data_IF_112839837011
#
_entry.id   IF_112839837011
#
_cell.length_a   1.000
_cell.length_b   1.000
_cell.length_c   1.000
_cell.angle_alpha   90.00
_cell.angle_beta   90.00
_cell.angle_gamma   90.00
#
_symmetry.space_group_name_H-M   'P 1'
#
loop_
_entity.id
_entity.type
_entity.pdbx_description
1 polymer ?
#
# COMPACT_ATOMS: atom_id res chain seq x y z
N UNK A 1 -59.11 -28.27 42.32
CA UNK A 1 -60.61 -27.92 42.17
C UNK A 1 -61.38 -27.58 40.88
N UNK A 2 -62.09 -28.14 40.48
CA UNK A 2 -62.71 -28.22 39.30
C UNK A 2 -61.81 -28.01 38.33
N UNK A 3 -62.05 -29.51 37.49
CA UNK A 3 -62.93 -30.16 36.06
C UNK A 3 -62.08 -29.53 34.54
N UNK A 4 -62.11 -30.61 33.88
CA UNK A 4 -62.82 -30.91 32.64
C UNK A 4 -62.65 -29.86 31.56
N UNK A 5 -62.75 -30.44 29.98
CA UNK A 5 -62.80 -32.08 29.31
C UNK A 5 -62.35 -31.77 28.23
N UNK A 6 -62.70 -33.22 27.79
CA UNK A 6 -62.51 -33.16 26.60
C UNK A 6 -63.54 -32.71 25.51
N UNK A 7 -63.31 -32.82 23.88
CA UNK A 7 -64.24 -33.21 23.29
C UNK A 7 -63.70 -33.57 22.18
N UNK A 8 -63.67 -34.72 21.16
CA UNK A 8 -63.61 -35.05 19.53
C UNK A 8 -64.44 -35.06 19.01
N UNK A 9 -64.73 -34.58 17.91
CA UNK A 9 -65.89 -35.68 16.73
C UNK A 9 -65.84 -35.07 15.48
N UNK A 10 -65.31 -36.28 14.57
CA UNK A 10 -65.38 -36.60 13.06
C UNK A 10 -65.89 -35.66 11.90
N UNK A 11 -64.99 -35.61 10.89
CA UNK A 11 -65.13 -35.70 9.30
C UNK A 11 -66.80 -35.80 8.53
N UNK A 12 -67.33 -35.37 7.80
CA UNK A 12 -67.52 -36.41 6.40
C UNK A 12 -66.53 -35.48 5.42
N UNK A 13 -65.89 -36.09 4.25
CA UNK A 13 -66.45 -37.55 3.35
C UNK A 13 -67.03 -36.68 2.07
N UNK A 14 -67.01 -36.83 0.54
CA UNK A 14 -66.21 -37.71 0.09
C UNK A 14 -65.51 -36.22 -0.98
N UNK A 15 -65.00 -36.91 -2.15
CA UNK A 15 -65.34 -37.91 -3.44
C UNK A 15 -63.90 -38.03 -3.83
N UNK A 16 -63.77 -38.98 -4.84
CA UNK A 16 -63.26 -39.80 -6.29
C UNK A 16 -63.21 -38.68 -7.66
N UNK A 17 -62.22 -39.24 -8.26
CA UNK A 17 -62.27 -39.87 -8.93
C UNK A 17 -60.77 -40.33 -9.71
N UNK A 18 -60.34 -41.65 -10.19
CA UNK A 18 -59.52 -42.28 -11.50
C UNK A 18 -58.37 -41.50 -11.62
N UNK A 19 -57.34 -42.83 -11.68
CA UNK A 19 -56.35 -43.30 -12.39
C UNK A 19 -56.54 -43.33 -14.12
N UNK A 20 -55.38 -43.95 -14.87
CA UNK A 20 -54.36 -44.68 -14.22
C UNK A 20 -53.13 -44.81 -15.18
N UNK A 21 -51.63 -44.91 -14.78
CA UNK A 21 -50.58 -45.39 -15.32
C UNK A 21 -50.66 -46.17 -16.67
N UNK A 22 -49.69 -45.68 -16.96
CA UNK A 22 -48.67 -46.95 -18.01
C UNK A 22 -47.43 -46.13 -17.89
N UNK A 23 -46.26 -47.20 -17.78
CA UNK A 23 -44.52 -47.43 -17.52
C UNK A 23 -44.13 -47.16 -18.97
N UNK A 24 -42.76 -46.72 -18.76
CA UNK A 24 -41.58 -47.03 -19.21
C UNK A 24 -41.26 -46.54 -21.01
N UNK A 25 -40.16 -45.99 -21.07
CA UNK A 25 -39.33 -45.88 -21.78
C UNK A 25 -38.02 -45.21 -21.43
N UNK A 26 -36.75 -46.04 -21.32
CA UNK A 26 -35.79 -45.31 -21.17
C UNK A 26 -35.03 -44.14 -22.22
N UNK A 27 -34.30 -43.28 -22.16
CA UNK A 27 -33.63 -42.60 -23.03
C UNK A 27 -32.63 -41.66 -22.12
N UNK A 28 -31.33 -41.83 -22.48
CA UNK A 28 -30.30 -40.71 -21.63
C UNK A 28 -30.68 -39.42 -22.05
N UNK A 29 -30.38 -38.54 -21.73
CA UNK A 29 -30.21 -36.94 -21.31
C UNK A 29 -28.50 -37.09 -22.23
N UNK A 30 -28.80 -36.23 -23.48
CA UNK A 30 -27.34 -35.62 -23.53
C UNK A 30 -25.96 -35.12 -22.83
N UNK A 31 -25.20 -35.04 -23.42
CA UNK A 31 -23.75 -34.46 -23.29
C UNK A 31 -24.20 -32.66 -23.59
N UNK A 32 -24.53 -31.96 -22.55
CA UNK A 32 -24.52 -30.46 -22.75
C UNK A 32 -25.12 -29.42 -21.82
N UNK A 33 -24.87 -29.00 -21.18
CA UNK A 33 -24.60 -27.84 -20.63
C UNK A 33 -24.09 -28.00 -19.08
N UNK A 34 -22.64 -27.32 -19.38
CA UNK A 34 -21.68 -26.47 -17.93
C UNK A 34 -22.71 -25.70 -17.50
N UNK A 35 -23.26 -25.65 -16.59
CA UNK A 35 -24.14 -24.74 -15.81
C UNK A 35 -22.74 -23.76 -15.27
N UNK A 36 -22.80 -22.50 -15.84
CA UNK A 36 -21.73 -21.33 -15.79
C UNK A 36 -22.62 -20.33 -14.21
N UNK A 37 -22.21 -21.43 -13.10
CA UNK A 37 -21.97 -20.28 -11.92
C UNK A 37 -21.42 -19.33 -11.53
N UNK A 38 -21.73 -18.03 -10.95
CA UNK A 38 -21.31 -16.73 -11.41
C UNK A 38 -20.58 -16.41 -12.48
N UNK A 39 -20.70 -15.07 -12.85
CA UNK A 39 -20.00 -14.32 -13.88
C UNK A 39 -18.86 -14.44 -13.86
N UNK A 40 -17.66 -15.16 -14.67
CA UNK A 40 -16.19 -15.12 -14.73
C UNK A 40 -15.81 -14.34 -15.56
N UNK A 41 -14.99 -12.79 -14.26
CA UNK A 41 -14.42 -12.25 -14.57
C UNK A 41 -13.42 -12.24 -15.89
N UNK A 42 -13.97 -11.66 -17.62
CA UNK A 42 -13.18 -11.92 -18.40
C UNK A 42 -11.51 -11.42 -18.39
N UNK A 43 -10.71 -12.18 -18.09
CA UNK A 43 -9.05 -11.24 -17.88
C UNK A 43 -8.29 -11.61 -19.24
N UNK A 44 -7.65 -10.27 -18.78
CA UNK A 44 -7.00 -9.91 -20.25
C UNK A 44 -5.98 -11.49 -20.56
N UNK A 45 -4.80 -11.45 -21.99
CA UNK A 45 -4.50 -12.48 -22.54
C UNK A 45 -3.06 -12.62 -21.48
N UNK A 46 -2.25 -11.50 -21.36
CA UNK A 46 -1.42 -11.43 -20.77
C UNK A 46 -1.43 -11.97 -19.31
N UNK A 47 -2.37 -12.02 -18.74
CA UNK A 47 -2.71 -12.63 -17.21
C UNK A 47 -2.66 -13.87 -17.25
N UNK A 48 -3.39 -14.85 -18.68
CA UNK A 48 -3.10 -16.34 -18.65
C UNK A 48 -1.33 -17.01 -19.23
N UNK A 49 -0.94 -15.92 -19.58
CA UNK A 49 0.65 -16.23 -19.70
C UNK A 49 1.23 -16.03 -18.79
N UNK A 50 1.35 -15.26 -17.99
CA UNK A 50 2.21 -15.00 -16.65
C UNK A 50 1.70 -16.02 -15.75
N UNK A 51 0.26 -16.78 -15.89
CA UNK A 51 0.28 -17.36 -15.33
C UNK A 51 0.79 -19.30 -15.40
N UNK A 52 0.54 -19.14 -16.70
CA UNK A 52 1.27 -20.32 -17.58
C UNK A 52 2.96 -20.51 -17.10
N UNK A 53 3.50 -19.22 -17.11
CA UNK A 53 4.83 -19.06 -16.47
C UNK A 53 5.21 -19.63 -15.36
N UNK A 54 4.08 -18.74 -14.21
CA UNK A 54 4.44 -19.29 -12.99
C UNK A 54 4.04 -20.78 -12.70
N UNK A 55 2.95 -21.26 -13.09
CA UNK A 55 2.37 -22.30 -13.47
C UNK A 55 4.11 -23.75 -13.80
N UNK A 56 4.27 -23.08 -15.04
CA UNK A 56 5.73 -24.17 -15.21
C UNK A 56 7.26 -23.52 -14.15
N UNK A 57 7.18 -22.30 -13.97
CA UNK A 57 8.50 -22.29 -12.25
C UNK A 57 8.54 -23.00 -11.42
N UNK A 58 6.96 -22.99 -11.19
CA UNK A 58 6.16 -24.06 -9.58
C UNK A 58 5.81 -25.31 -9.96
N UNK A 59 6.66 -25.69 -10.93
CA UNK A 59 6.27 -27.10 -11.44
C UNK A 59 5.27 -28.07 -11.97
N UNK A 60 4.28 -27.56 -12.31
CA UNK A 60 3.21 -28.00 -12.97
C UNK A 60 3.09 -28.67 -13.85
N UNK A 61 2.35 -29.36 -14.68
CA UNK A 61 2.52 -30.11 -15.90
C UNK A 61 1.61 -29.18 -16.75
N UNK A 62 2.38 -29.06 -17.91
CA UNK A 62 1.89 -28.34 -19.09
C UNK A 62 0.27 -29.14 -19.64
N UNK A 63 -1.12 -28.45 -19.28
CA UNK A 63 -2.64 -28.54 -20.03
C UNK A 63 -2.84 -30.18 -19.28
N UNK A 64 -2.56 -30.04 -17.64
CA UNK A 64 -2.92 -31.14 -16.59
C UNK A 64 -3.50 -30.09 -15.40
N UNK A 65 -3.12 -28.88 -15.26
CA UNK A 65 -3.61 -27.86 -14.06
C UNK A 65 -5.01 -27.04 -14.73
N UNK A 66 -5.38 -26.97 -13.68
CA UNK A 66 -6.57 -25.14 -14.56
C UNK A 66 -6.15 -24.15 -13.55
N UNK A 67 -6.55 -22.79 -14.02
CA UNK A 67 -6.74 -21.51 -13.80
C UNK A 67 -8.26 -20.76 -12.78
N UNK A 68 -8.03 -20.59 -11.84
CA UNK A 68 -9.22 -20.20 -11.23
C UNK A 68 -8.64 -18.85 -10.95
N UNK A 69 -9.84 -17.81 -11.00
CA UNK A 69 -9.87 -16.78 -10.04
C UNK A 69 -10.74 -16.04 -9.50
N UNK A 70 -10.41 -15.41 -8.15
CA UNK A 70 -11.58 -14.80 -7.33
C UNK A 70 -11.56 -13.53 -7.10
N UNK A 71 -12.19 -12.51 -6.71
CA UNK A 71 -11.76 -10.98 -6.71
C UNK A 71 -11.82 -10.61 -5.12
N UNK A 72 -10.19 -10.58 -4.80
CA UNK A 72 -9.51 -10.25 -3.56
C UNK A 72 -9.77 -8.84 -2.80
N UNK A 73 -10.35 -7.79 -3.22
CA UNK A 73 -10.57 -6.30 -3.32
C UNK A 73 -11.72 -6.01 -2.23
N UNK A 74 -11.70 -5.31 -1.57
CA UNK A 74 -12.41 -4.65 -0.59
C UNK A 74 -12.93 -3.83 -1.57
N UNK A 75 -14.17 -2.81 -1.15
CA UNK A 75 -14.49 -1.41 -2.21
C UNK A 75 -13.63 -0.18 -1.10
N UNK A 76 -12.68 0.66 -2.21
CA UNK A 76 -11.72 1.18 -1.64
C UNK A 76 -10.35 0.61 -1.25
N UNK A 77 -10.21 -0.76 -1.53
CA UNK A 77 -8.27 -1.28 -2.00
C UNK A 77 -8.54 -0.73 -3.18
N UNK A 78 -7.32 -0.69 -3.59
CA UNK A 78 -6.21 -1.02 -4.55
C UNK A 78 -7.01 0.12 -5.93
N UNK A 79 -6.70 1.50 -5.07
CA UNK A 79 -6.65 2.57 -6.11
C UNK A 79 -6.29 2.92 -7.62
N UNK A 80 -4.84 2.14 -7.91
CA UNK A 80 -4.22 2.98 -8.93
C UNK A 80 -3.85 0.88 -9.08
N UNK A 81 -4.17 -0.03 -8.91
CA UNK A 81 -4.19 -1.41 -9.77
C UNK A 81 -5.23 -2.25 -9.09
N UNK A 82 -5.67 -3.52 -9.61
CA UNK A 82 -6.46 -4.25 -9.15
C UNK A 82 -5.80 -5.01 -8.44
N UNK A 83 -6.60 -6.08 -7.33
CA UNK A 83 -5.82 -7.52 -6.95
C UNK A 83 -7.11 -8.32 -7.10
N UNK A 84 -6.76 -9.61 -7.11
CA UNK A 84 -7.68 -10.56 -7.04
C UNK A 84 -6.75 -11.71 -6.66
N UNK A 85 -7.43 -13.24 -6.45
CA UNK A 85 -6.65 -14.35 -6.51
C UNK A 85 -6.39 -15.20 -7.52
N UNK A 86 -5.25 -15.69 -7.97
CA UNK A 86 -5.33 -16.67 -9.21
C UNK A 86 -5.36 -18.39 -8.14
N UNK A 87 -6.06 -19.33 -8.93
CA UNK A 87 -5.38 -20.71 -8.13
C UNK A 87 -5.17 -21.44 -8.92
N UNK A 88 -4.16 -21.91 -9.44
CA UNK A 88 -3.03 -23.63 -9.76
C UNK A 88 -3.78 -24.40 -9.19
N UNK A 89 -4.55 -25.42 -10.05
CA UNK A 89 -4.69 -27.03 -9.20
C UNK A 89 -4.28 -27.77 -10.37
N UNK A 90 -3.79 -29.08 -9.88
CA UNK A 90 -3.46 -30.14 -10.44
C UNK A 90 -3.32 -31.47 -9.97
N UNK A 91 -4.44 -31.93 -10.06
CA UNK A 91 -5.27 -33.24 -9.30
C UNK A 91 -5.73 -32.78 -7.70
N UNK A 92 -4.91 -33.12 -6.79
CA UNK A 92 -5.10 -32.95 -5.45
C UNK A 92 -4.12 -31.36 -5.13
N UNK A 93 -3.42 -31.03 -5.72
CA UNK A 93 -2.42 -29.98 -5.24
C UNK A 93 -3.35 -28.80 -5.98
N UNK A 94 -3.20 -27.64 -4.92
CA UNK A 94 -4.38 -26.75 -5.13
C UNK A 94 -3.11 -25.29 -4.56
N UNK A 95 -2.44 -24.53 -5.30
CA UNK A 95 -1.94 -23.24 -5.07
C UNK A 95 -2.24 -21.96 -4.99
N UNK A 96 -2.13 -21.01 -4.19
CA UNK A 96 -3.33 -19.50 -3.99
C UNK A 96 -1.93 -18.54 -4.33
N UNK A 97 -1.97 -17.69 -5.40
CA UNK A 97 -1.25 -17.01 -5.87
C UNK A 97 -1.92 -15.35 -5.65
N UNK A 98 -1.76 -14.46 -4.97
CA UNK A 98 -2.31 -13.06 -5.27
C UNK A 98 -1.67 -11.95 -6.69
N UNK A 99 -2.52 -11.45 -7.17
CA UNK A 99 -2.45 -11.36 -8.86
C UNK A 99 -2.73 -9.41 -9.01
N UNK A 100 -1.70 -8.80 -9.10
CA UNK A 100 -2.11 -6.93 -8.91
C UNK A 100 -2.11 -6.91 -10.77
N UNK A 101 -2.60 -5.96 -11.08
CA UNK A 101 -2.80 -5.65 -12.63
C UNK A 101 -3.68 -4.27 -12.71
N UNK A 102 -2.68 -3.49 -13.90
CA UNK A 102 -3.47 -2.33 -14.23
C UNK A 102 -4.97 -2.24 -14.16
N UNK A 103 -5.56 -1.11 -13.65
CA UNK A 103 -7.25 -1.31 -13.59
C UNK A 103 -7.56 -1.84 -15.07
N UNK A 104 -8.62 -2.15 -15.79
CA UNK A 104 -9.50 -2.49 -16.89
C UNK A 104 -10.26 -1.12 -17.40
N UNK A 105 -10.24 -0.24 -16.70
CA UNK A 105 -10.49 0.91 -17.23
C UNK A 105 -9.87 1.94 -17.55
N UNK A 106 -9.75 2.31 -18.73
CA UNK A 106 -8.41 2.96 -19.58
C UNK A 106 -8.74 4.58 -19.05
N UNK A 107 -9.57 5.00 -18.43
CA UNK A 107 -9.71 6.09 -18.25
C UNK A 107 -8.65 6.64 -16.78
N UNK A 108 -9.32 5.56 -15.97
CA UNK A 108 -8.54 5.34 -14.22
C UNK A 108 -7.24 5.25 -15.09
N UNK A 109 -6.65 4.24 -15.91
CA UNK A 109 -5.51 4.19 -16.07
C UNK A 109 -4.83 5.17 -16.52
N UNK A 110 -5.47 6.30 -17.12
CA UNK A 110 -4.92 7.23 -17.47
C UNK A 110 -4.32 8.57 -16.74
N UNK A 111 -5.80 8.60 -15.55
CA UNK A 111 -5.64 9.03 -14.35
C UNK A 111 -4.63 9.65 -13.28
N UNK A 112 -4.11 8.18 -13.29
CA UNK A 112 -3.26 8.04 -12.21
C UNK A 112 -1.91 8.03 -12.66
N UNK A 113 -1.12 7.77 -14.18
CA UNK A 113 -0.21 7.49 -14.72
C UNK A 113 0.13 6.15 -14.30
N UNK A 114 -0.76 4.77 -14.33
CA UNK A 114 -0.94 3.39 -14.02
C UNK A 114 0.33 2.83 -14.48
N UNK A 115 0.23 2.89 -15.38
CA UNK A 115 1.74 1.90 -16.54
C UNK A 115 3.24 2.54 -15.92
N UNK A 116 3.40 4.09 -15.89
CA UNK A 116 4.38 4.23 -15.20
C UNK A 116 4.96 3.98 -13.97
N UNK A 117 3.88 3.83 -12.88
CA UNK A 117 3.76 3.27 -11.81
C UNK A 117 3.65 1.48 -11.08
N UNK A 118 3.56 1.10 -12.50
CA UNK A 118 3.39 -0.47 -12.55
C UNK A 118 5.08 -0.84 -13.51
N UNK A 119 5.46 -0.30 -14.03
CA UNK A 119 7.09 -0.32 -14.68
C UNK A 119 8.23 0.00 -12.87
N UNK A 120 7.64 0.65 -12.68
CA UNK A 120 8.35 1.13 -11.88
C UNK A 120 8.61 0.01 -10.04
N UNK A 121 7.23 -0.57 -10.07
CA UNK A 121 7.05 -1.70 -9.40
C UNK A 121 8.00 -2.82 -9.76
N UNK A 122 7.52 -3.28 -11.28
CA UNK A 122 7.55 -4.72 -11.93
C UNK A 122 9.43 -4.90 -11.99
N UNK A 123 9.92 -3.01 -11.74
CA UNK A 123 11.60 -2.91 -11.67
C UNK A 123 12.62 -3.46 -10.43
N UNK A 124 11.35 -3.21 -9.48
CA UNK A 124 11.54 -3.17 -7.80
C UNK A 124 11.63 -4.41 -7.94
N UNK A 125 10.71 -5.09 -8.18
CA UNK A 125 10.34 -7.28 -8.12
C UNK A 125 11.58 -7.94 -8.91
N UNK A 126 11.67 -7.65 -10.15
CA UNK A 126 12.62 -8.42 -10.91
C UNK A 126 14.20 -7.94 -10.94
N UNK A 127 14.52 -6.44 -10.58
CA UNK A 127 16.18 -6.33 -10.36
C UNK A 127 16.40 -6.04 -9.18
N UNK A 128 15.73 -4.90 -8.31
CA UNK A 128 16.26 -3.73 -7.30
C UNK A 128 16.30 -5.10 -6.15
N UNK A 129 15.28 -5.56 -6.05
CA UNK A 129 14.98 -6.04 -4.37
C UNK A 129 15.75 -7.86 -4.45
N UNK A 130 15.82 -8.23 -5.32
CA UNK A 130 16.55 -9.21 -5.48
C UNK A 130 18.59 -9.02 -5.57
N UNK A 131 18.79 -7.90 -6.18
CA UNK A 131 20.01 -7.38 -5.73
C UNK A 131 20.35 -7.23 -4.32
N UNK A 132 19.31 -6.37 -3.88
CA UNK A 132 19.32 -5.88 -2.52
C UNK A 132 20.11 -7.55 -1.51
N UNK A 133 19.55 -8.73 -2.00
CA UNK A 133 19.28 -9.85 -1.13
C UNK A 133 20.48 -10.69 -1.77
N UNK A 134 20.75 -10.67 -2.57
CA UNK A 134 21.70 -11.25 -3.33
C UNK A 134 23.44 -10.47 -2.72
N UNK A 135 23.15 -8.85 -2.84
CA UNK A 135 24.27 -7.94 -1.95
C UNK A 135 24.49 -8.49 -0.79
N UNK A 136 23.55 -9.02 0.73
CA UNK A 136 23.39 -8.93 1.68
C UNK A 136 23.35 -10.46 2.12
N UNK A 137 23.65 -11.32 1.29
CA UNK A 137 23.96 -12.79 1.34
C UNK A 137 25.42 -12.90 0.80
N UNK A 138 25.93 -12.01 0.20
CA UNK A 138 26.79 -12.23 -0.09
C UNK A 138 28.37 -11.27 0.68
N UNK A 139 27.68 -11.07 1.90
CA UNK A 139 27.74 -9.82 2.57
C UNK A 139 28.17 -11.11 4.05
N UNK A 140 27.50 -12.24 4.23
CA UNK A 140 27.34 -13.23 4.92
C UNK A 140 25.95 -12.46 5.65
N UNK A 141 25.32 -11.87 5.26
CA UNK A 141 24.12 -11.30 6.55
C UNK A 141 22.58 -12.04 6.04
N UNK A 142 22.08 -12.77 6.40
CA UNK A 142 21.03 -13.57 6.61
C UNK A 142 19.57 -12.76 6.57
N UNK A 143 18.76 -14.14 6.80
CA UNK A 143 17.48 -13.15 7.01
C UNK A 143 16.79 -12.59 7.92
N UNK A 144 17.42 -12.98 9.34
CA UNK A 144 17.06 -12.61 10.80
C UNK A 144 17.81 -11.23 10.65
N UNK A 145 19.08 -10.94 9.88
CA UNK A 145 19.58 -9.73 10.45
C UNK A 145 19.68 -8.51 9.29
N UNK A 146 19.38 -9.18 8.14
CA UNK A 146 19.08 -8.07 6.94
C UNK A 146 18.14 -7.59 7.34
N UNK A 147 17.75 -7.18 5.78
CA UNK A 147 16.52 -6.53 5.40
C UNK A 147 15.96 -7.42 4.19
N UNK A 148 14.88 -8.57 4.10
CA UNK A 148 14.23 -9.35 3.73
C UNK A 148 13.07 -9.50 3.63
N UNK A 149 12.07 -8.82 3.90
CA UNK A 149 10.68 -8.49 4.29
C UNK A 149 9.67 -7.88 3.52
N UNK A 150 9.49 -8.34 2.07
CA UNK A 150 8.76 -8.77 1.14
C UNK A 150 7.95 -9.66 0.70
N UNK A 151 7.07 -9.57 -0.05
CA UNK A 151 5.84 -10.83 -0.41
C UNK A 151 7.02 -11.64 -1.37
N UNK A 152 7.20 -12.81 -1.52
CA UNK A 152 7.75 -14.22 -2.83
C UNK A 152 6.98 -13.15 -3.92
N UNK A 153 7.74 -12.79 -4.77
CA UNK A 153 7.30 -12.45 -5.65
C UNK A 153 7.52 -13.49 -7.06
N UNK A 154 6.32 -14.32 -7.45
CA UNK A 154 7.23 -15.55 -8.48
C UNK A 154 6.83 -14.84 -9.99
N UNK A 155 6.53 -13.62 -10.32
CA UNK A 155 6.31 -13.19 -11.74
C UNK A 155 5.27 -11.98 -11.62
N UNK A 156 6.43 -10.94 -12.26
CA UNK A 156 6.29 -9.38 -12.84
C UNK A 156 6.98 -9.20 -13.89
N UNK A 157 5.78 -8.71 -14.69
CA UNK A 157 5.91 -8.11 -16.00
C UNK A 157 5.76 -6.88 -16.55
N UNK A 158 6.11 -6.15 -17.43
CA UNK A 158 5.55 -4.76 -17.45
C UNK A 158 5.89 -4.62 -19.34
N UNK A 159 5.27 -4.42 -20.30
CA UNK A 159 5.45 -3.99 -21.61
C UNK A 159 4.64 -2.45 -21.73
N UNK A 160 5.24 -1.48 -21.85
CA UNK A 160 4.99 -0.25 -22.50
C UNK A 160 4.28 -0.12 -23.61
N UNK A 161 4.64 -0.71 -24.58
CA UNK A 161 3.75 -0.96 -26.15
C UNK A 161 2.49 -1.72 -25.73
N UNK A 162 2.37 -2.61 -25.66
CA UNK A 162 0.78 -2.94 -25.40
C UNK A 162 0.27 -2.66 -24.11
N UNK A 163 0.53 -2.08 -23.44
CA UNK A 163 0.54 -1.49 -22.36
C UNK A 163 -0.13 -2.63 -20.97
N UNK A 164 -0.19 -3.68 -21.40
CA UNK A 164 0.15 -4.82 -20.24
C UNK A 164 1.16 -4.48 -19.06
N UNK A 165 0.65 -5.08 -17.81
CA UNK A 165 1.49 -5.26 -16.63
C UNK A 165 0.77 -6.34 -15.67
N UNK A 166 1.99 -7.13 -15.03
CA UNK A 166 0.90 -8.04 -13.94
C UNK A 166 2.34 -8.07 -13.06
N UNK A 167 1.93 -8.49 -11.85
CA UNK A 167 2.93 -9.09 -10.18
C UNK A 167 1.80 -9.95 -10.40
N UNK A 168 2.59 -11.18 -9.76
CA UNK A 168 2.06 -12.45 -9.02
C UNK A 168 2.43 -12.81 -7.87
N UNK A 169 2.64 -12.75 -6.79
CA UNK A 169 2.71 -12.38 -5.55
C UNK A 169 2.49 -13.64 -4.29
N UNK A 170 3.32 -13.87 -3.80
CA UNK A 170 2.25 -14.70 -2.33
C UNK A 170 1.21 -14.09 -1.56
N UNK A 171 0.02 -14.93 -1.49
CA UNK A 171 -0.83 -14.58 -0.62
C UNK A 171 -0.69 -14.62 0.97
N UNK A 172 0.21 -13.70 1.42
CA UNK A 172 0.20 -13.41 3.09
C UNK A 172 -0.44 -14.26 3.55
N UNK A 173 -2.20 -13.67 3.48
CA UNK A 173 -2.67 -13.99 4.39
C UNK A 173 -2.90 -15.65 4.80
N UNK A 174 -2.35 -16.81 3.93
CA UNK A 174 -2.36 -17.71 4.11
C UNK A 174 -1.28 -17.67 4.97
N UNK A 175 -0.36 -17.27 5.36
CA UNK A 175 1.07 -17.59 5.94
C UNK A 175 0.80 -16.40 7.49
N UNK A 176 -0.38 -16.26 7.39
CA UNK A 176 -0.55 -15.96 9.00
C UNK A 176 -0.43 -14.33 8.85
N UNK A 177 -0.73 -13.58 8.49
CA UNK A 177 -0.20 -12.01 8.17
C UNK A 177 -1.35 -10.93 7.75
N UNK A 178 -1.67 -10.22 8.63
CA UNK A 178 -2.59 -9.50 8.16
C UNK A 178 -2.85 -7.86 8.04
N UNK A 179 -3.11 -7.21 7.64
CA UNK A 179 -3.40 -5.74 8.28
C UNK A 179 -3.57 -5.38 9.10
N UNK A 180 -3.21 -4.21 9.50
CA UNK A 180 -3.04 -3.52 10.65
C UNK A 180 -4.48 -2.56 10.40
N UNK A 181 -5.22 -2.40 11.35
CA UNK A 181 -6.46 -1.64 11.71
C UNK A 181 -6.32 -0.09 11.22
N UNK A 182 -5.88 0.59 9.77
CA UNK A 182 -6.06 1.99 9.84
C UNK A 182 -6.53 2.77 10.44
N UNK A 183 -7.97 2.28 11.15
CA UNK A 183 -8.85 3.58 11.92
C UNK A 183 -7.99 4.01 12.99
N UNK A 184 -7.52 3.00 13.83
CA UNK A 184 -6.83 3.09 14.93
C UNK A 184 -5.32 3.87 14.67
N UNK A 185 -4.92 4.50 15.48
CA UNK A 185 -3.49 4.88 15.53
C UNK A 185 -2.32 3.67 15.69
N UNK A 186 -1.24 4.25 15.73
CA UNK A 186 -0.42 2.60 15.13
C UNK A 186 0.51 2.82 16.74
N UNK A 187 0.44 1.24 16.92
CA UNK A 187 0.93 1.10 18.62
C UNK A 187 2.46 0.82 18.10
N UNK A 188 3.14 0.81 19.39
CA UNK A 188 4.07 0.90 19.84
C UNK A 188 4.68 -0.06 19.18
N UNK A 189 4.85 -1.49 18.87
CA UNK A 189 5.19 -2.33 18.74
C UNK A 189 5.49 -2.77 17.10
N UNK A 190 4.38 -2.02 16.18
CA UNK A 190 3.78 -2.12 15.16
C UNK A 190 5.30 -0.91 14.27
N UNK A 191 5.41 0.00 15.15
CA UNK A 191 5.65 1.36 15.03
C UNK A 191 7.40 0.88 14.80
N UNK A 192 7.69 0.00 15.98
CA UNK A 192 8.77 -0.42 16.34
C UNK A 192 9.55 -1.02 15.17
N UNK A 193 8.57 -2.25 14.41
CA UNK A 193 8.63 -2.88 13.52
C UNK A 193 9.07 -1.86 12.01
N UNK A 194 8.37 -0.88 11.88
CA UNK A 194 8.72 -0.20 10.84
C UNK A 194 9.62 0.66 10.86
N UNK A 195 9.91 0.87 11.89
CA UNK A 195 11.13 1.85 11.95
C UNK A 195 12.83 0.98 11.47
N UNK A 196 12.78 -0.16 12.51
CA UNK A 196 13.57 -1.58 11.96
C UNK A 196 13.73 -1.52 10.68
N UNK A 197 12.72 -2.31 10.20
CA UNK A 197 12.95 -2.74 8.70
C UNK A 197 13.43 -1.28 7.74
N UNK A 198 12.48 -0.34 7.81
CA UNK A 198 13.05 1.16 7.20
C UNK A 198 14.33 1.19 7.67
N UNK A 199 15.06 1.39 8.23
CA UNK A 199 16.33 1.27 8.83
C UNK A 199 16.96 0.19 8.58
N UNK A 200 17.18 -0.80 8.10
CA UNK A 200 17.51 -1.87 7.50
C UNK A 200 17.51 -1.94 6.07
N UNK A 201 16.21 -1.54 5.38
CA UNK A 201 16.34 -1.05 3.89
C UNK A 201 17.43 -0.13 3.75
N UNK A 202 17.51 1.23 3.78
CA UNK A 202 18.21 2.32 3.78
C UNK A 202 19.57 1.76 4.51
N UNK A 203 20.22 0.95 4.95
CA UNK A 203 21.30 0.73 5.20
C UNK A 203 21.66 -0.17 4.16
N UNK A 204 21.08 -0.87 3.26
CA UNK A 204 21.29 -1.89 2.24
C UNK A 204 21.11 -0.72 0.93
N UNK A 205 20.67 0.01 1.00
CA UNK A 205 20.68 0.85 -0.23
C UNK A 205 22.07 1.87 0.35
N UNK A 206 22.58 2.28 0.87
CA UNK A 206 23.61 3.30 1.06
C UNK A 206 24.67 2.00 1.05
N UNK A 207 25.14 1.06 1.71
CA UNK A 207 26.00 0.00 1.53
C UNK A 207 26.15 -0.19 -0.05
N UNK A 208 25.10 -0.68 -0.84
CA UNK A 208 24.96 -1.06 -2.33
C UNK A 208 25.61 0.56 -2.91
N UNK A 209 25.11 1.64 -2.69
CA UNK A 209 25.84 2.72 -3.29
C UNK A 209 26.93 3.18 -3.31
N UNK A 210 27.86 2.97 -2.26
CA UNK A 210 29.10 2.48 -1.98
C UNK A 210 30.05 1.69 -2.75
N UNK A 211 29.26 0.55 -2.27
CA UNK A 211 30.11 -0.81 -3.16
C UNK A 211 29.85 -0.99 -4.49
N UNK A 212 28.95 -0.25 -4.67
CA UNK A 212 28.36 -0.80 -6.16
C UNK A 212 27.36 0.42 -6.85
N UNK A 213 28.34 1.61 -7.01
CA UNK A 213 27.65 2.78 -7.51
C UNK A 213 27.21 2.78 -8.95
N UNK A 214 27.96 1.79 -10.11
CA UNK A 214 27.82 1.85 -11.34
C UNK A 214 26.45 0.61 -11.24
N UNK A 215 26.04 -0.05 -10.61
CA UNK A 215 25.16 -0.98 -10.96
C UNK A 215 23.93 -0.39 -9.63
N UNK A 216 24.32 0.85 -9.03
CA UNK A 216 22.98 1.34 -8.04
C UNK A 216 22.76 2.13 -9.40
N UNK A 217 23.60 3.42 -10.04
CA UNK A 217 22.68 4.65 -10.61
C UNK A 217 21.42 4.13 -11.47
N UNK A 218 21.15 2.56 -12.00
CA UNK A 218 20.17 2.73 -12.72
C UNK A 218 19.28 2.78 -11.56
N UNK A 219 18.67 2.59 -10.41
CA UNK A 219 17.94 2.61 -9.29
C UNK A 219 18.06 3.94 -9.12
N UNK A 220 18.40 5.47 -9.44
CA UNK A 220 17.78 6.47 -9.04
C UNK A 220 17.14 7.51 -9.43
N UNK A 221 15.46 6.52 -9.24
CA UNK A 221 14.35 6.92 -9.89
C UNK A 221 14.13 7.97 -9.59
N UNK A 222 14.17 9.29 -10.69
CA UNK A 222 12.40 10.18 -9.95
C UNK A 222 11.57 10.66 -9.25
N UNK A 223 11.66 11.47 -8.22
CA UNK A 223 10.01 11.03 -7.53
C UNK A 223 8.80 11.20 -8.63
N UNK A 224 7.56 10.51 -8.67
CA UNK A 224 6.84 10.45 -9.81
C UNK A 224 6.06 11.57 -9.59
N UNK A 225 6.02 12.29 -8.73
CA UNK A 225 4.96 13.40 -8.59
C UNK A 225 5.47 14.80 -9.13
N UNK A 226 7.16 14.62 -9.46
CA UNK A 226 7.93 15.45 -9.92
C UNK A 226 7.55 16.40 -11.00
N UNK A 227 6.62 16.27 -12.16
CA UNK A 227 6.15 16.73 -13.10
C UNK A 227 5.11 17.31 -12.53
N UNK A 228 4.37 16.45 -11.53
CA UNK A 228 3.20 17.60 -10.61
C UNK A 228 3.64 18.55 -9.83
N UNK A 229 4.78 19.17 -9.92
CA UNK A 229 4.83 20.01 -8.77
C UNK A 229 4.93 21.93 -9.28
N UNK A 230 4.50 21.59 -10.75
CA UNK A 230 4.70 23.02 -10.95
C UNK A 230 3.47 24.15 -10.91
N UNK A 231 4.05 25.24 -10.58
CA UNK A 231 3.18 26.38 -9.64
C UNK A 231 1.71 26.51 -9.75
N UNK A 232 1.37 26.18 -11.18
CA UNK A 232 -0.21 25.86 -11.54
C UNK A 232 -0.62 24.57 -11.55
N UNK A 233 0.20 23.68 -11.75
CA UNK A 233 -0.25 22.46 -11.27
C UNK A 233 -1.30 21.88 -10.42
N UNK A 234 -2.89 21.60 -10.88
CA UNK A 234 -3.56 20.83 -10.09
C UNK A 234 -3.66 20.39 -8.68
N UNK A 235 -2.45 19.74 -8.72
CA UNK A 235 -1.68 19.07 -7.34
C UNK A 235 -1.26 20.38 -6.20
N UNK A 236 -0.45 21.09 -6.78
CA UNK A 236 -0.31 22.28 -5.63
C UNK A 236 -1.07 23.24 -5.37
N UNK A 237 -2.07 23.77 -6.44
CA UNK A 237 -3.22 24.67 -5.80
C UNK A 237 -3.92 23.93 -4.93
N UNK A 238 -4.49 22.36 -5.16
CA UNK A 238 -4.99 21.36 -3.93
C UNK A 238 -4.05 21.55 -2.76
N UNK A 239 -2.65 21.64 -2.97
CA UNK A 239 -1.78 21.41 -1.92
C UNK A 239 -2.03 22.20 -0.87
N UNK A 240 -1.99 23.85 -1.81
CA UNK A 240 -2.19 25.05 -1.14
C UNK A 240 -3.89 25.44 -0.37
N UNK A 241 -4.81 24.93 -1.05
CA UNK A 241 -6.35 25.04 -0.57
C UNK A 241 -6.03 24.25 0.86
N UNK A 242 -6.11 22.70 0.61
CA UNK A 242 -5.73 21.99 1.58
C UNK A 242 -4.71 22.75 3.32
N UNK A 243 -3.54 22.83 2.58
CA UNK A 243 -2.99 23.97 4.03
C UNK A 243 -3.84 24.96 4.63
N UNK A 244 -4.78 25.80 3.70
CA UNK A 244 -5.43 26.71 4.50
C UNK A 244 -6.06 26.15 5.31
N UNK A 245 -7.17 25.16 4.55
CA UNK A 245 -8.03 23.93 5.21
C UNK A 245 -7.64 23.72 6.55
N UNK A 246 -6.75 23.14 6.52
CA UNK A 246 -5.74 22.53 7.79
C UNK A 246 -5.15 23.57 8.50
N UNK A 247 -5.40 25.53 8.39
CA UNK A 247 -5.00 26.37 9.41
C UNK A 247 -6.49 26.60 10.26
N UNK A 248 -7.64 26.56 9.28
CA UNK A 248 -8.64 26.06 10.28
C UNK A 248 -9.47 25.33 11.10
N UNK A 249 -8.50 23.85 11.53
CA UNK A 249 -8.39 23.34 12.58
C UNK A 249 -7.92 23.93 14.06
N UNK A 250 -6.56 24.99 13.87
CA UNK A 250 -6.33 25.58 14.93
C UNK A 250 -6.96 26.66 15.74
N UNK A 251 -7.41 26.42 17.19
CA UNK A 251 -8.21 27.35 17.89
C UNK A 251 -7.33 28.48 17.84
N UNK A 252 -8.33 30.23 18.40
CA UNK A 252 -8.11 30.98 18.62
C UNK A 252 -6.60 31.60 19.01
N UNK A 253 -6.16 30.50 20.13
CA UNK A 253 -5.09 31.02 20.71
C UNK A 253 -3.70 30.19 19.84
N UNK A 254 -3.30 29.36 18.96
CA UNK A 254 -2.07 29.19 18.61
C UNK A 254 -1.93 29.97 17.29
N UNK A 255 -1.74 31.32 17.66
CA UNK A 255 -1.39 31.83 16.88
C UNK A 255 -0.01 32.20 16.74
N UNK A 256 0.86 31.36 17.15
CA UNK A 256 2.41 30.93 16.72
C UNK A 256 2.13 29.72 15.18
N UNK A 257 1.46 28.85 15.85
CA UNK A 257 1.45 27.94 15.32
C UNK A 257 0.30 28.35 13.64
N UNK A 258 -0.17 28.97 13.67
CA UNK A 258 -0.96 29.59 12.22
C UNK A 258 -0.69 30.15 11.85
N UNK A 259 1.12 31.02 12.46
CA UNK A 259 1.85 32.17 11.37
C UNK A 259 3.02 30.99 11.21
N UNK A 260 3.35 29.79 11.90
CA UNK A 260 4.42 28.60 11.02
C UNK A 260 3.46 28.24 9.79
N UNK A 261 2.38 27.21 10.12
CA UNK A 261 1.54 27.32 8.98
C UNK A 261 1.56 28.37 7.51
N UNK A 262 1.31 29.50 7.86
CA UNK A 262 1.44 30.53 6.86
C UNK A 262 2.76 30.36 5.94
N UNK A 263 4.07 30.65 7.03
CA UNK A 263 4.87 30.33 6.48
C UNK A 263 5.44 29.11 5.63
N UNK A 264 5.17 28.20 5.95
CA UNK A 264 5.17 27.14 4.97
C UNK A 264 3.81 27.23 3.58
N UNK A 265 2.91 27.24 3.60
CA UNK A 265 2.00 27.94 2.64
C UNK A 265 2.89 28.86 1.75
N UNK A 266 3.55 29.85 2.27
CA UNK A 266 4.63 31.17 1.31
C UNK A 266 6.13 30.42 0.76
N UNK A 267 6.34 29.39 1.23
CA UNK A 267 7.67 28.91 1.18
C UNK A 267 6.93 27.42 0.27
N UNK A 268 6.07 26.98 -0.31
CA UNK A 268 5.79 25.83 -0.53
C UNK A 268 6.35 24.85 -1.36
N UNK A 269 6.57 25.87 -2.54
CA UNK A 269 6.81 25.61 -4.08
C UNK A 269 8.58 24.88 -4.00
N UNK A 270 8.85 25.87 -2.73
CA UNK A 270 10.82 25.69 -2.50
C UNK A 270 10.70 24.39 -1.83
N UNK A 271 9.75 23.80 -1.12
CA UNK A 271 9.83 22.71 0.00
C UNK A 271 9.57 21.69 -0.62
N UNK A 272 8.24 21.82 -2.12
CA UNK A 272 8.13 20.78 -2.72
C UNK A 272 9.47 20.23 -3.27
N UNK A 273 9.85 21.83 -4.12
CA UNK A 273 11.11 21.06 -5.38
C UNK A 273 12.25 20.44 -4.61
N UNK A 274 12.49 20.61 -3.16
CA UNK A 274 13.57 20.03 -2.32
C UNK A 274 13.27 18.72 -2.16
N UNK A 275 11.76 18.31 -1.99
CA UNK A 275 11.94 16.78 -1.49
C UNK A 275 11.80 16.17 -2.74
N UNK A 276 11.51 16.93 -3.82
CA UNK A 276 11.62 16.30 -5.37
C UNK A 276 13.45 15.58 -5.93
N UNK A 277 13.92 16.77 -5.74
CA UNK A 277 15.24 16.97 -5.75
C UNK A 277 16.50 15.84 -4.95
N UNK A 278 16.88 14.94 -5.04
CA UNK A 278 17.31 13.86 -4.22
C UNK A 278 18.90 14.74 -3.94
N UNK A 279 19.64 15.39 -4.73
CA UNK A 279 20.83 15.96 -4.93
C UNK A 279 20.87 17.07 -3.81
N UNK A 280 19.84 17.04 -3.56
CA UNK A 280 20.27 18.00 -1.48
C UNK A 280 20.33 17.25 -0.41
N UNK A 281 20.08 16.14 -0.78
CA UNK A 281 19.89 14.85 0.33
C UNK A 281 21.40 14.44 0.20
N UNK A 282 22.04 14.46 -0.99
CA UNK A 282 23.30 13.89 -0.65
C UNK A 282 24.40 14.60 -0.06
N UNK A 283 25.37 13.40 0.23
CA UNK A 283 25.36 12.07 0.08
C UNK A 283 24.76 11.20 0.95
N UNK A 284 23.66 11.61 1.61
CA UNK A 284 22.78 10.56 2.47
C UNK A 284 21.19 10.23 1.74
N UNK A 285 21.34 10.45 0.38
CA UNK A 285 20.11 9.64 -0.09
C UNK A 285 20.39 8.38 -0.61
N UNK A 286 18.92 7.75 -0.10
CA UNK A 286 18.57 6.23 -0.12
C UNK A 286 17.32 6.06 -1.70
N UNK A 287 17.75 4.71 -1.45
CA UNK A 287 16.18 3.83 -2.17
C UNK A 287 15.19 4.04 -0.97
N UNK A 288 14.36 5.27 -1.40
CA UNK A 288 13.25 5.07 -0.30
C UNK A 288 11.81 4.23 -1.01
N UNK A 289 11.13 3.63 0.10
CA UNK A 289 10.39 3.07 -0.50
C UNK A 289 8.79 3.57 -0.61
N UNK A 290 9.12 5.35 -0.04
CA UNK A 290 7.93 5.87 -0.76
C UNK A 290 6.76 5.93 -0.78
N UNK A 291 5.79 5.27 -0.49
CA UNK A 291 4.80 4.73 0.17
C UNK A 291 4.64 4.08 1.40
N UNK A 292 5.53 4.83 2.47
CA UNK A 292 5.62 4.35 3.84
C UNK A 292 4.35 4.65 4.87
N UNK A 293 3.27 4.25 4.60
CA UNK A 293 2.01 3.97 4.98
C UNK A 293 1.18 2.31 5.91
N UNK A 294 0.75 2.37 7.00
CA UNK A 294 0.46 1.46 7.47
C UNK A 294 -0.70 0.22 6.85
N UNK A 295 -1.30 0.69 5.86
CA UNK A 295 -2.04 -0.17 4.36
C UNK A 295 -0.81 -0.45 3.61
N UNK A 296 0.64 -0.29 3.75
CA UNK A 296 1.56 -0.63 2.72
C UNK A 296 1.98 -1.79 3.72
N UNK A 297 1.86 -2.39 4.72
CA UNK A 297 2.72 -3.62 5.52
C UNK A 297 1.64 -4.56 6.10
N UNK A 298 2.05 -5.56 6.09
CA UNK A 298 1.49 -6.78 6.83
C UNK A 298 2.09 -7.78 8.00
N UNK A 299 1.47 -8.16 8.98
CA UNK A 299 2.23 -7.78 10.09
C UNK A 299 1.49 -9.35 10.50
N UNK A 300 2.54 -10.25 11.12
CA UNK A 300 2.22 -11.79 11.83
C UNK A 300 2.49 -11.80 13.34
N UNK A 301 1.82 -11.95 13.69
CA UNK A 301 1.35 -12.06 15.13
C UNK A 301 1.70 -13.20 16.28
N UNK A 302 2.55 -13.21 17.15
CA UNK A 302 2.59 -14.05 18.52
C UNK A 302 2.22 -13.72 19.44
N UNK A 303 0.89 -14.01 20.12
CA UNK A 303 0.01 -13.91 21.62
C UNK A 303 -0.51 -12.25 21.39
N UNK A 304 -0.90 -11.92 20.34
CA UNK A 304 -1.45 -10.43 20.03
C UNK A 304 -0.24 -9.56 19.75
N UNK A 305 1.06 -9.76 20.09
CA UNK A 305 2.32 -8.88 19.77
C UNK A 305 2.42 -9.13 18.34
N UNK A 306 2.67 -7.96 17.23
CA UNK A 306 3.46 -8.49 15.93
C UNK A 306 5.09 -8.59 16.11
N UNK A 307 5.35 -10.03 15.60
CA UNK A 307 6.38 -10.64 15.71
C UNK A 307 7.10 -10.00 14.42
N UNK A 308 6.45 -9.79 13.27
CA UNK A 308 7.15 -9.78 12.13
C UNK A 308 5.86 -9.02 11.18
N UNK A 309 6.72 -8.12 10.44
CA UNK A 309 6.49 -6.99 9.11
C UNK A 309 7.17 -7.33 7.72
N UNK A 310 6.39 -7.43 6.90
CA UNK A 310 6.33 -7.61 5.32
C UNK A 310 5.64 -6.11 5.01
N UNK A 311 6.76 -5.65 3.79
CA UNK A 311 6.35 -4.24 3.15
C UNK A 311 6.12 -4.67 1.65
N UNK A 312 4.74 -3.77 1.70
CA UNK A 312 4.30 -4.52 0.36
C UNK A 312 4.45 -2.79 -0.28
N UNK A 313 3.87 -2.95 -1.96
CA UNK A 313 3.84 -1.62 -3.00
C UNK A 313 4.74 -1.03 -3.16
N UNK A 314 5.35 -1.62 -3.73
CA UNK A 314 6.78 -0.60 -4.20
C UNK A 314 6.39 0.71 -5.61
N UNK A 315 5.51 0.75 -5.45
CA UNK A 315 4.85 1.35 -6.96
C UNK A 315 5.33 2.95 -7.28
N UNK A 316 5.81 3.74 -5.70
CA UNK A 316 6.30 4.62 -6.18
C UNK A 316 8.07 5.03 -4.82
N UNK A 317 8.39 3.72 -5.41
CA UNK A 317 9.90 3.63 -4.98
C UNK A 317 10.78 4.58 -5.54
N UNK A 318 12.19 5.49 -4.78
CA UNK A 318 12.06 6.99 -5.28
C UNK A 318 13.46 7.04 -4.74
N UNK A 319 14.48 7.49 -5.17
CA UNK A 319 15.90 8.27 -4.93
C UNK A 319 15.43 9.12 -4.67
N UNK A 320 15.79 9.52 -2.68
CA UNK A 320 15.07 10.58 -1.44
C UNK A 320 15.85 10.66 -0.74
N UNK A 321 16.11 11.82 0.47
CA UNK A 321 16.25 11.77 1.69
C UNK A 321 15.72 10.48 2.51
N UNK A 322 16.51 9.34 3.00
CA UNK A 322 15.60 8.45 4.06
C UNK A 322 14.68 9.18 5.31
N UNK A 323 14.79 10.44 4.96
CA UNK A 323 13.78 10.98 6.34
C UNK A 323 12.15 10.96 5.74
N UNK A 324 12.24 11.11 4.45
CA UNK A 324 10.64 11.18 3.79
C UNK A 324 9.85 10.29 4.26
N UNK A 325 10.23 8.98 4.16
CA UNK A 325 9.38 7.87 4.42
C UNK A 325 9.15 7.85 6.06
N UNK A 326 9.82 7.93 6.90
CA UNK A 326 9.95 8.47 8.72
C UNK A 326 8.63 9.28 8.46
N UNK A 327 8.72 10.58 8.28
CA UNK A 327 8.23 11.55 7.95
C UNK A 327 6.67 11.36 7.92
N UNK A 328 6.20 10.95 6.76
CA UNK A 328 5.58 9.88 5.99
C UNK A 328 4.69 9.59 7.12
N UNK A 329 5.50 7.81 7.68
CA UNK A 329 5.12 7.40 8.62
C UNK A 329 4.69 7.76 10.12
N UNK A 330 5.42 8.30 10.35
CA UNK A 330 4.94 8.93 12.32
C UNK A 330 4.06 9.40 12.04
N UNK A 331 3.61 10.79 11.23
CA UNK A 331 2.50 11.87 11.25
C UNK A 331 1.38 11.72 10.62
N UNK A 332 1.63 10.39 9.71
CA UNK A 332 0.37 9.62 8.73
C UNK A 332 -0.59 8.65 9.71
N UNK A 333 0.22 7.56 10.54
CA UNK A 333 -0.11 6.80 11.06
C UNK A 333 -0.11 7.05 12.67
N UNK A 334 0.53 7.95 13.23
CA UNK A 334 0.40 7.64 14.54
C UNK A 334 0.04 9.00 15.13
N UNK A 335 -0.54 8.69 16.63
CA UNK A 335 -1.03 10.08 17.22
C UNK A 335 -0.35 11.46 17.82
N UNK A 336 -0.99 12.00 18.79
CA UNK A 336 0.18 12.88 19.39
C UNK A 336 0.60 12.50 20.84
N UNK A 337 -0.40 11.46 21.24
CA UNK A 337 0.11 10.87 22.51
C UNK A 337 1.26 9.79 22.15
N UNK A 338 1.24 9.02 20.97
CA UNK A 338 2.34 8.28 20.47
C UNK A 338 3.56 8.98 20.27
N UNK A 339 3.49 10.39 19.74
CA UNK A 339 4.78 11.17 19.30
C UNK A 339 5.35 12.04 20.48
N UNK A 340 4.18 12.28 21.43
CA UNK A 340 4.90 13.18 22.35
C UNK A 340 5.41 12.00 23.35
N UNK A 341 5.38 10.58 23.54
CA UNK A 341 5.99 9.72 24.59
C UNK A 341 7.29 9.05 23.41
N UNK A 342 7.43 8.98 22.43
CA UNK A 342 7.98 7.53 21.61
C UNK A 342 8.52 8.55 20.30
N UNK A 343 8.75 9.53 20.35
CA UNK A 343 8.94 10.17 18.60
C UNK A 343 10.65 10.23 18.62
N UNK A 344 10.91 10.33 19.49
CA UNK A 344 12.68 10.65 19.72
C UNK A 344 13.53 8.87 19.76
N UNK A 345 12.56 7.98 20.39
CA UNK A 345 12.95 6.89 20.90
C UNK A 345 12.72 5.79 19.39
N UNK A 346 11.43 6.09 18.40
CA UNK A 346 11.04 6.06 17.21
C UNK A 346 12.72 6.12 16.21
N UNK A 347 13.05 7.43 16.38
CA UNK A 347 14.22 8.17 15.47
C UNK A 347 15.38 7.69 15.71
N UNK A 348 15.49 7.02 16.95
CA UNK A 348 16.56 6.20 17.24
C UNK A 348 16.87 4.85 17.21
N UNK A 349 15.65 3.41 16.91
CA UNK A 349 15.16 3.07 16.63
C UNK A 349 15.56 2.70 15.04
N UNK A 350 15.31 3.48 14.68
CA UNK A 350 15.47 3.47 13.39
C UNK A 350 16.87 3.58 12.64
N UNK A 351 17.43 4.53 13.65
CA UNK A 351 19.05 5.16 12.95
C UNK A 351 20.14 3.70 13.30
N UNK A 352 19.87 3.35 15.12
CA UNK A 352 20.55 2.04 15.32
C UNK A 352 20.20 0.94 14.76
N UNK A 353 19.02 0.66 13.95
CA UNK A 353 18.39 -0.53 13.13
C UNK A 353 19.65 -0.61 11.81
N UNK A 354 19.42 0.72 11.45
CA UNK A 354 20.41 1.18 10.04
C UNK A 354 22.02 0.72 10.33
N UNK A 355 22.57 1.72 11.74
CA UNK A 355 23.73 1.55 11.90
C UNK A 355 24.62 0.31 12.12
N UNK A 356 23.32 -0.52 12.69
CA UNK A 356 24.18 -1.98 13.03
C UNK A 356 23.79 -2.74 11.99
N UNK A 357 23.46 -2.44 10.97
CA UNK A 357 23.01 -3.39 9.73
C UNK A 357 24.28 -2.99 8.34
N UNK A 358 24.46 -1.25 8.54
CA UNK A 358 26.03 -0.77 8.17
C UNK A 358 26.95 -1.51 8.46
N UNK A 359 27.46 -1.63 9.25
CA UNK A 359 28.51 -2.25 10.57
C UNK A 359 28.21 -3.70 10.16
N UNK A 360 27.60 -4.68 9.78
CA UNK A 360 27.04 -6.01 9.19
C UNK A 360 27.36 -5.99 7.75
N UNK A 361 27.48 -4.96 7.20
CA UNK A 361 27.86 -4.61 5.71
C UNK A 361 28.89 -4.65 5.20
N UNK A 362 30.05 -4.42 6.77
CA UNK A 362 31.30 -4.19 6.66
C UNK A 362 31.79 -2.41 6.23
N UNK A 363 30.33 -1.51 6.33
CA UNK A 363 30.57 0.19 7.04
C UNK A 363 30.46 0.80 7.57
N UNK A 364 31.22 2.00 8.04
CA UNK A 364 31.10 2.52 8.88
C UNK A 364 30.05 3.62 9.57
N UNK A 365 28.84 3.74 10.38
CA UNK A 365 27.75 4.41 10.10
C UNK A 365 28.41 5.79 10.28
N UNK A 366 29.59 6.37 11.21
CA UNK A 366 30.00 7.60 11.36
C UNK A 366 30.49 8.21 10.06
N UNK A 367 31.03 6.93 9.26
CA UNK A 367 31.34 7.76 7.43
C UNK A 367 30.47 7.60 6.49
N UNK A 368 29.77 6.71 6.66
CA UNK A 368 28.48 6.48 5.89
C UNK A 368 27.18 7.64 6.10
N UNK A 369 26.47 7.53 7.05
CA UNK A 369 25.04 8.55 7.60
C UNK A 369 25.76 8.35 8.74
N UNK A 370 26.21 9.46 9.38
CA UNK A 370 26.77 10.00 11.11
C UNK A 370 25.35 10.34 11.61
N UNK A 371 25.28 10.39 12.70
CA UNK A 371 24.32 10.47 13.74
C UNK A 371 23.77 12.18 13.24
N UNK A 372 24.55 12.81 13.59
CA UNK A 372 24.47 14.43 13.24
C UNK A 372 24.27 14.98 11.97
N UNK A 373 24.70 14.14 10.80
CA UNK A 373 23.64 13.75 9.47
C UNK A 373 22.50 13.61 9.53
N UNK A 374 21.91 12.54 10.11
CA UNK A 374 20.69 12.06 10.21
C UNK A 374 19.89 13.04 11.38
N UNK A 375 20.21 13.85 12.29
CA UNK A 375 19.79 15.21 12.75
C UNK A 375 19.65 16.19 12.02
N UNK A 376 20.40 16.48 11.06
CA UNK A 376 20.55 17.54 10.27
C UNK A 376 19.65 17.18 9.05
N UNK A 377 19.53 16.51 8.59
CA UNK A 377 18.35 15.85 7.46
C UNK A 377 16.80 15.51 8.07
N UNK A 378 16.95 15.19 9.51
CA UNK A 378 15.67 15.66 10.34
C UNK A 378 14.96 16.67 10.30
N UNK A 379 16.05 17.93 10.17
CA UNK A 379 15.44 19.17 10.31
C UNK A 379 15.21 19.66 8.90
N UNK A 380 15.87 19.38 8.05
CA UNK A 380 15.66 20.07 6.83
C UNK A 380 14.29 19.58 6.38
N UNK A 381 14.12 17.57 6.05
CA UNK A 381 13.04 16.89 5.64
C UNK A 381 11.97 16.61 6.40
N UNK A 382 12.26 16.95 7.60
CA UNK A 382 10.84 16.07 8.87
C UNK A 382 9.80 17.05 8.56
N UNK A 383 9.58 18.21 7.89
CA UNK A 383 8.05 19.24 7.48
C UNK A 383 7.03 18.00 6.40
N UNK A 384 8.33 17.18 6.03
CA UNK A 384 7.62 16.59 4.60
C UNK A 384 6.28 15.84 5.08
N UNK A 385 6.76 15.32 6.23
CA UNK A 385 5.20 14.58 6.99
C UNK A 385 4.06 15.15 7.49
N UNK A 386 4.18 16.55 7.32
CA UNK A 386 3.13 17.36 7.67
C UNK A 386 2.48 17.97 5.89
N UNK A 387 3.56 18.04 5.35
CA UNK A 387 3.02 18.09 3.93
C UNK A 387 1.69 16.99 3.59
N UNK A 388 2.53 16.11 3.48
CA UNK A 388 1.56 14.75 3.18
C UNK A 388 0.67 14.61 4.09
N UNK A 389 0.50 14.99 5.29
CA UNK A 389 -0.70 14.67 6.67
C UNK A 389 -1.67 15.60 5.78
N UNK A 390 -1.09 17.05 5.35
CA UNK A 390 -2.14 17.76 4.61
C UNK A 390 -3.32 17.21 3.94
N UNK A 391 -2.27 16.78 3.24
CA UNK A 391 -3.09 16.25 1.55
C UNK A 391 -3.81 14.82 2.31
N UNK A 392 -3.16 13.64 3.03
CA UNK A 392 -3.74 12.45 3.17
C UNK A 392 -4.49 12.22 4.23
N UNK A 393 -4.63 12.78 5.81
CA UNK A 393 -5.34 13.00 6.80
C UNK A 393 -6.95 12.98 6.63
N UNK A 394 -7.62 14.13 5.63
CA UNK A 394 -8.70 14.26 5.23
C UNK A 394 -9.26 12.68 4.67
N UNK A 395 -8.37 12.18 3.85
CA UNK A 395 -8.86 10.80 3.31
C UNK A 395 -8.88 9.93 4.17
N UNK A 396 -8.09 9.71 5.17
CA UNK A 396 -7.94 8.73 6.55
C UNK A 396 -8.86 8.99 7.29
N UNK A 397 -9.36 10.54 6.92
CA UNK A 397 -10.44 10.69 8.16
C UNK A 397 -12.16 10.17 7.26
N UNK A 398 -12.04 9.78 5.77
CA UNK A 398 -12.79 9.10 5.37
C UNK A 398 -13.01 7.80 5.21
N UNK A 399 -14.51 7.42 5.51
CA UNK A 399 -15.04 5.59 5.38
C UNK A 399 -14.46 5.34 4.19
N UNK A 400 -14.20 4.01 4.09
CA UNK A 400 -14.04 3.38 3.01
C UNK A 400 -15.37 3.11 1.89
N UNK A 401 -16.18 2.86 2.81
CA UNK A 401 -18.03 2.89 2.31
C UNK A 401 -17.91 4.20 1.79
N UNK A 402 -17.59 5.34 2.45
CA UNK A 402 -18.29 6.49 1.76
C UNK A 402 -17.46 7.54 0.59
N UNK A 403 -16.09 6.16 -0.09
CA UNK A 403 -15.69 6.82 -0.99
C UNK A 403 -16.34 6.21 -2.61
N UNK A 404 -15.62 7.56 -3.14
CA UNK A 404 -16.48 7.40 -4.33
C UNK A 404 -15.93 5.86 -5.29
N UNK A 405 -16.92 5.73 -6.48
CA UNK A 405 -16.13 4.55 -7.03
C UNK A 405 -15.16 5.11 -7.98
N UNK A 406 -14.41 4.31 -8.01
CA UNK A 406 -12.97 4.88 -8.47
C UNK A 406 -13.07 4.98 -9.91
N UNK A 407 -14.05 3.99 -10.49
CA UNK A 407 -14.19 4.19 -12.49
C UNK A 407 -14.99 5.06 -12.79
N UNK A 408 -16.03 5.23 -12.24
CA UNK A 408 -17.03 6.64 -12.09
C UNK A 408 -16.45 7.83 -11.97
N UNK A 409 -15.28 7.70 -11.07
CA UNK A 409 -14.73 9.05 -10.88
C UNK A 409 -14.06 9.22 -12.33
N UNK A 410 -12.94 7.98 -12.33
CA UNK A 410 -12.37 8.83 -13.57
C UNK A 410 -12.94 8.77 -14.63
N UNK A 411 -14.18 8.31 -15.08
CA UNK A 411 -15.01 8.56 -15.89
C UNK A 411 -15.98 10.11 -16.38
N UNK A 412 -15.94 10.65 -15.09
CA UNK A 412 -16.72 11.70 -15.01
C UNK A 412 -15.60 13.00 -14.98
N UNK A 413 -14.24 12.52 -14.72
CA UNK A 413 -13.09 13.40 -15.57
C UNK A 413 -12.40 13.07 -16.60
N UNK A 414 -12.60 12.50 -17.69
CA UNK A 414 -12.01 12.20 -18.74
C UNK A 414 -11.86 12.69 -19.76
N UNK A 415 -12.79 13.75 -19.83
CA UNK A 415 -12.47 15.14 -20.65
C UNK A 415 -11.95 16.38 -19.52
N UNK A 416 -11.71 16.27 -18.93
CA UNK A 416 -10.77 17.55 -17.94
C UNK A 416 -9.46 17.40 -17.31
N UNK A 417 -8.87 18.10 -17.52
CA UNK A 417 -7.30 17.79 -16.60
C UNK A 417 -7.26 18.58 -15.00
N UNK A 418 -9.16 18.13 -14.58
CA UNK A 418 -8.58 18.53 -12.79
C UNK A 418 -9.64 17.69 -12.48
N UNK A 419 -9.15 16.63 -11.85
CA UNK A 419 -9.22 15.80 -10.45
C UNK A 419 -9.75 16.57 -9.46
N UNK A 420 -11.27 16.69 -9.14
CA UNK A 420 -11.46 17.52 -7.86
C UNK A 420 -11.62 16.06 -6.68
N UNK A 421 -10.14 16.14 -6.17
CA UNK A 421 -9.98 15.49 -5.23
C UNK A 421 -10.35 15.68 -4.14
N UNK A 422 -11.66 16.94 -3.65
CA UNK A 422 -12.78 17.09 -2.89
C UNK A 422 -13.90 15.88 -2.70
N UNK A 423 -13.85 15.16 -3.82
CA UNK A 423 -14.94 14.04 -3.78
C UNK A 423 -14.21 13.15 -2.80
N UNK A 424 -13.12 12.69 -2.66
CA UNK A 424 -12.20 11.67 -1.57
C UNK A 424 -12.89 12.12 -0.31
N UNK A 425 -12.76 13.53 0.14
CA UNK A 425 -13.33 14.16 1.54
C UNK A 425 -14.41 14.56 1.89
N UNK A 426 -14.75 14.15 0.75
CA UNK A 426 -16.50 15.12 0.62
C UNK A 426 -17.47 14.28 1.95
N UNK A 427 -17.33 13.73 2.76
CA UNK A 427 -17.62 12.20 3.98
C UNK A 427 -16.65 12.35 4.52
N UNK A 428 -15.60 13.03 5.48
CA UNK A 428 -14.36 12.77 5.61
C UNK A 428 -15.14 13.46 6.91
N UNK A 429 -14.84 12.62 8.35
CA UNK A 429 -15.57 12.86 9.67
C UNK A 429 -14.41 14.15 10.05
N UNK A 430 -15.14 15.62 10.25
CA UNK A 430 -14.73 16.97 10.81
C UNK A 430 -14.24 16.95 12.04
N UNK A 431 -14.67 16.14 13.06
CA UNK A 431 -14.02 15.57 14.32
C UNK A 431 -12.91 15.00 14.04
N UNK A 432 -13.13 13.67 13.85
CA UNK A 432 -11.66 13.25 13.62
C UNK A 432 -10.51 14.42 12.90
N UNK A 433 -10.67 15.02 11.55
CA UNK A 433 -9.80 15.20 10.58
C UNK A 433 -9.44 16.72 11.69
N UNK A 434 -10.18 17.63 12.40
CA UNK A 434 -9.71 18.50 13.17
C UNK A 434 -8.82 18.16 14.37
N UNK A 435 -9.08 17.60 15.08
CA UNK A 435 -8.13 16.52 16.19
C UNK A 435 -7.01 16.14 15.35
N UNK A 436 -6.94 15.50 14.71
CA UNK A 436 -5.87 14.74 13.75
C UNK A 436 -4.92 15.70 13.39
N UNK A 437 -5.12 16.20 12.51
CA UNK A 437 -4.48 17.49 11.70
C UNK A 437 -3.96 18.70 12.85
N UNK A 438 -4.28 19.28 13.73
CA UNK A 438 -4.24 19.93 14.96
C UNK A 438 -2.80 19.39 15.44
N UNK A 439 -3.00 18.35 15.93
CA UNK A 439 -2.07 17.00 16.80
C UNK A 439 -0.86 17.65 15.56
N UNK A 440 -0.93 17.38 14.20
CA UNK A 440 0.54 17.68 13.65
C UNK A 440 0.95 18.75 13.28
N UNK A 441 0.04 19.64 13.38
CA UNK A 441 0.73 20.76 13.31
C UNK A 441 1.28 21.35 14.46
N UNK A 442 0.84 20.66 15.67
CA UNK A 442 1.32 21.43 16.84
C UNK A 442 3.28 20.77 17.44
N UNK A 443 2.40 19.19 16.65
CA UNK A 443 3.85 18.98 16.46
C UNK A 443 4.51 18.76 16.33
N UNK A 444 4.80 19.33 14.44
CA UNK A 444 6.08 20.17 13.31
C UNK A 444 6.35 20.85 14.14
N UNK A 445 6.05 21.96 14.89
CA UNK A 445 5.95 23.04 15.44
C UNK A 445 6.77 23.03 17.03
N UNK A 446 6.87 22.07 17.30
CA UNK A 446 7.36 21.83 18.68
C UNK A 446 8.63 20.89 18.25
N UNK A 447 8.91 19.56 17.48
CA UNK A 447 9.87 19.48 17.02
C UNK A 447 10.85 20.31 16.06
N UNK A 448 10.39 21.76 15.79
CA UNK A 448 10.77 22.70 15.29
C UNK A 448 11.36 23.23 13.23
N UNK A 449 10.32 21.94 12.86
CA UNK A 449 10.44 21.63 11.59
C UNK A 449 9.41 22.81 10.84
N UNK A 450 8.31 23.53 11.48
CA UNK A 450 8.07 24.77 10.35
C UNK A 450 7.82 25.64 11.77
#
# INVERSE_FOLDING_TARGET
MVLESLEQVTIPEEAAIDKAMTENHVTQPNVSEVTRDAAARELPAFFYTAMEQVARDEGFTAGQYTIETEDGSSKGDGFIGELFRAYLSEGDRRETYLCKIPPLNEARRQQFGTMEIFEREVLMYNKLLPLMFAYQEAKGVGRGDGFFCIPKCYHAHYDGQSAEAIIVMEDLRLNHYSMFNKDKPVDYEHARLTMEQLGRYNAVSLAMKHDRPEQFEQFKMQDSMKESMGPEHPFIVMLQKTTRDAMETLEPHESRERNKMQKLLDGMLADVDRYANFELAEPYAVLGHGDCWINNMMYRYKNGTPEHIVLLDWQVARYCSPILDLAYFIFCCTDEEFRRRHYDEMMSIYYNSLATLLEKLGHSPQEVFPRTAFLRQLRQYGRFGLMLAVFLVPMLCTRNEDLPDMNATAEMFRDTDNVDIAIYTKHTNQSAYRKRMRAVIRDTVRYGYI
#
